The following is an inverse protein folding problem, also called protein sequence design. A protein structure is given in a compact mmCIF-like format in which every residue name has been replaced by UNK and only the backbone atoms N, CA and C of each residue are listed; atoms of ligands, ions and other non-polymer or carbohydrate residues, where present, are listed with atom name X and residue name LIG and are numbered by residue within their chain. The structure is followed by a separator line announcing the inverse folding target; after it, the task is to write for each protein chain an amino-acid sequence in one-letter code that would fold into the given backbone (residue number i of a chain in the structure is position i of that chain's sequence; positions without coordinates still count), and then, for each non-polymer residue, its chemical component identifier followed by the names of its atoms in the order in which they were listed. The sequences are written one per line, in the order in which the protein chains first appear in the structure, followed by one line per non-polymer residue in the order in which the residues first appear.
data_IF_192925827865
#
_entry.id   IF_192925827865
#
_cell.length_a   1.000
_cell.length_b   1.000
_cell.length_c   1.000
_cell.angle_alpha   90.00
_cell.angle_beta   90.00
_cell.angle_gamma   90.00
#
_symmetry.space_group_name_H-M   'P 1'
#
loop_
_entity.id
_entity.type
_entity.pdbx_description
1 polymer ?
#
# COMPACT_ATOMS: atom_id res chain seq x y z
N UNK A 1 35.09 33.35 27.42
CA UNK A 1 33.83 34.03 27.14
C UNK A 1 33.31 33.59 25.84
N UNK A 2 32.23 32.40 26.13
CA UNK A 2 32.14 31.81 24.53
C UNK A 2 31.06 32.33 24.09
N UNK A 3 31.14 32.56 22.78
CA UNK A 3 30.47 33.44 21.59
C UNK A 3 29.39 32.25 21.60
N UNK A 4 28.14 32.30 22.03
CA UNK A 4 27.19 30.71 21.80
C UNK A 4 27.23 31.69 20.13
N UNK A 5 26.83 30.95 19.03
CA UNK A 5 26.42 31.47 18.02
C UNK A 5 25.32 31.58 17.45
N UNK A 6 24.21 32.41 17.53
CA UNK A 6 23.29 32.72 17.27
C UNK A 6 22.49 32.27 16.12
N UNK A 7 21.36 30.64 16.95
CA UNK A 7 21.06 29.69 16.27
C UNK A 7 20.08 30.13 15.23
N UNK A 8 20.19 29.63 14.21
CA UNK A 8 19.15 29.16 12.41
C UNK A 8 18.07 29.56 13.25
N UNK A 9 17.11 30.45 12.76
CA UNK A 9 15.83 29.95 12.97
C UNK A 9 14.89 29.30 11.86
N UNK A 10 15.33 28.27 11.98
CA UNK A 10 14.88 27.02 11.14
C UNK A 10 12.74 27.51 11.22
N UNK A 11 12.71 27.79 9.76
CA UNK A 11 11.33 28.18 9.91
C UNK A 11 10.61 26.73 9.84
N UNK A 12 9.63 26.52 10.94
CA UNK A 12 8.89 25.15 10.67
C UNK A 12 7.88 25.16 9.64
N UNK A 13 8.30 23.93 8.63
CA UNK A 13 7.79 23.64 7.72
C UNK A 13 6.56 23.66 8.14
N UNK A 14 4.99 24.22 7.42
CA UNK A 14 3.71 24.59 7.69
C UNK A 14 3.21 22.90 7.25
N UNK A 15 3.16 22.06 7.98
CA UNK A 15 2.33 20.65 7.99
C UNK A 15 1.38 20.93 6.52
N UNK A 16 0.58 21.67 6.87
CA UNK A 16 -0.51 22.29 6.50
C UNK A 16 -0.47 23.13 4.83
N UNK A 17 0.43 22.28 3.41
CA UNK A 17 0.56 23.35 2.63
C UNK A 17 -0.85 22.97 1.65
N UNK A 18 -1.05 23.61 0.83
CA UNK A 18 -2.40 23.36 -0.38
C UNK A 18 -1.81 22.41 -0.97
N UNK A 19 -1.33 21.59 -1.41
CA UNK A 19 -0.36 20.32 -1.31
C UNK A 19 -0.53 19.29 -0.58
N UNK A 20 -0.62 19.44 0.45
CA UNK A 20 -0.81 18.27 1.62
C UNK A 20 -2.44 18.26 1.75
N UNK A 21 -3.13 19.32 1.55
CA UNK A 21 -4.41 19.71 1.71
C UNK A 21 -5.14 18.66 0.70
N UNK A 22 -5.08 18.57 -0.70
CA UNK A 22 -5.32 18.23 -1.67
C UNK A 22 -5.38 16.55 -1.55
N UNK A 23 -3.95 16.29 -0.88
CA UNK A 23 -3.69 14.65 -0.94
C UNK A 23 -4.71 13.94 0.17
N UNK A 24 -4.86 14.96 1.35
CA UNK A 24 -5.58 14.45 2.45
C UNK A 24 -7.35 14.84 2.24
N UNK A 25 -7.20 15.33 0.75
CA UNK A 25 -8.96 15.40 0.66
C UNK A 25 -9.33 14.05 -0.43
N UNK A 26 -8.46 13.74 -1.35
CA UNK A 26 -8.17 12.76 -1.61
C UNK A 26 -8.18 11.40 -0.92
N UNK A 27 -7.08 11.22 -0.25
CA UNK A 27 -7.28 10.49 0.89
C UNK A 27 -9.09 10.03 2.02
N UNK A 28 -9.24 10.92 2.17
CA UNK A 28 -10.73 11.09 2.37
C UNK A 28 -11.67 10.73 1.87
N UNK A 29 -11.81 10.95 0.80
CA UNK A 29 -12.70 10.69 -0.35
C UNK A 29 -12.78 9.11 -0.50
N UNK A 30 -11.33 8.75 -0.85
CA UNK A 30 -10.86 7.43 -0.93
C UNK A 30 -11.59 6.14 0.52
N UNK A 31 -11.13 7.08 1.69
CA UNK A 31 -11.85 6.39 2.47
C UNK A 31 -13.11 6.20 2.83
N UNK A 32 -13.91 7.46 2.45
CA UNK A 32 -15.80 7.22 2.06
C UNK A 32 -16.06 6.61 1.26
N UNK A 33 -15.45 6.16 -0.02
CA UNK A 33 -15.77 4.90 -0.86
C UNK A 33 -15.46 3.81 -0.25
N UNK A 34 -14.44 3.48 0.13
CA UNK A 34 -14.14 2.68 1.45
C UNK A 34 -15.35 2.03 2.25
N UNK A 35 -15.50 3.00 2.97
CA UNK A 35 -16.65 2.75 4.16
C UNK A 35 -17.85 2.11 2.90
N UNK A 36 -18.38 3.03 2.45
CA UNK A 36 -19.65 3.10 1.05
C UNK A 36 -19.64 1.87 0.49
N UNK A 37 -18.46 0.92 -0.02
CA UNK A 37 -18.31 -0.02 0.02
C UNK A 37 -18.48 -1.63 1.14
N UNK A 38 -18.53 -1.34 1.63
CA UNK A 38 -18.36 -2.13 3.17
C UNK A 38 -19.89 -2.21 3.54
N UNK A 39 -21.17 -0.75 3.50
CA UNK A 39 -21.97 -1.06 3.60
C UNK A 39 -23.20 -1.39 2.53
N UNK A 40 -23.15 -1.06 1.63
CA UNK A 40 -23.78 -1.34 0.79
C UNK A 40 -23.56 -2.64 -0.68
N UNK A 41 -22.20 -3.06 -0.24
CA UNK A 41 -21.63 -4.41 -1.08
C UNK A 41 -21.33 -4.29 -2.27
N UNK A 42 -20.56 -5.14 -2.58
CA UNK A 42 -19.72 -5.28 -3.60
C UNK A 42 -20.44 -4.66 -5.20
N UNK A 43 -21.83 -5.44 -5.39
CA UNK A 43 -22.60 -5.02 -6.10
C UNK A 43 -22.59 -3.34 -7.09
N UNK A 44 -23.26 -2.71 -6.22
CA UNK A 44 -23.66 -1.67 -6.33
C UNK A 44 -21.91 -0.34 -6.17
N UNK A 45 -21.09 -0.80 -5.83
CA UNK A 45 -19.97 -0.30 -6.14
C UNK A 45 -18.75 -0.65 -6.84
N UNK A 46 -18.57 -1.60 -7.81
CA UNK A 46 -17.61 -2.02 -8.59
C UNK A 46 -18.33 -2.69 -9.87
N UNK A 47 -19.72 -2.94 -9.74
CA UNK A 47 -20.28 -3.36 -11.18
C UNK A 47 -20.13 -5.10 -11.28
N UNK A 48 -19.59 -5.62 -9.96
CA UNK A 48 -19.32 -7.15 -10.24
C UNK A 48 -20.73 -7.84 -9.58
N UNK A 49 -20.96 -8.84 -11.31
CA UNK A 49 -21.65 -9.74 -10.98
C UNK A 49 -21.40 -11.19 -10.87
N UNK A 50 -22.23 -12.14 -10.50
CA UNK A 50 -21.64 -13.12 -9.98
C UNK A 50 -20.94 -14.05 -11.03
N UNK A 51 -20.82 -14.05 -12.35
CA UNK A 51 -19.74 -14.12 -13.79
C UNK A 51 -18.64 -13.61 -13.51
N UNK A 52 -17.73 -12.43 -12.82
CA UNK A 52 -17.14 -12.15 -12.91
C UNK A 52 -16.63 -11.50 -11.11
N UNK A 53 -16.99 -12.07 -9.74
CA UNK A 53 -16.94 -11.84 -8.66
C UNK A 53 -15.74 -11.14 -8.59
N UNK A 54 -14.59 -11.51 -8.88
CA UNK A 54 -13.48 -10.60 -8.54
C UNK A 54 -12.76 -9.72 -9.48
N UNK A 55 -14.12 -9.64 -10.57
CA UNK A 55 -13.39 -8.41 -11.84
C UNK A 55 -12.29 -7.45 -11.98
N UNK A 56 -12.18 -6.48 -12.61
CA UNK A 56 -10.69 -5.73 -12.94
C UNK A 56 -10.24 -5.33 -11.61
N UNK A 57 -10.91 -5.08 -10.66
CA UNK A 57 -10.45 -4.65 -9.44
C UNK A 57 -9.36 -5.72 -8.90
N UNK A 58 -9.02 -7.10 -8.76
CA UNK A 58 -8.28 -7.79 -8.20
C UNK A 58 -6.98 -7.68 -9.28
N UNK A 59 -7.39 -8.04 -10.22
CA UNK A 59 -6.12 -7.84 -11.71
C UNK A 59 -5.47 -6.46 -11.29
N UNK A 60 -5.74 -5.26 -11.36
CA UNK A 60 -5.14 -4.08 -10.82
C UNK A 60 -4.20 -4.28 -9.72
N UNK A 61 -5.04 -4.74 -7.84
CA UNK A 61 -4.42 -4.43 -7.08
C UNK A 61 -3.47 -5.39 -6.43
N UNK A 62 -3.82 -6.74 -7.29
CA UNK A 62 -2.49 -8.15 -7.24
C UNK A 62 -1.91 -7.81 -8.49
N UNK A 63 -2.00 -6.83 -9.67
CA UNK A 63 -0.77 -7.33 -10.66
C UNK A 63 -0.15 -5.77 -10.17
N UNK A 64 -0.66 -5.20 -10.36
CA UNK A 64 0.48 -4.08 -9.42
C UNK A 64 1.15 -4.02 -8.25
N UNK A 65 0.14 -4.44 -7.43
CA UNK A 65 0.75 -4.66 -5.83
C UNK A 65 1.88 -5.83 -5.61
N UNK A 66 1.89 -6.76 -6.33
CA UNK A 66 2.46 -7.88 -6.13
C UNK A 66 3.50 -7.90 -7.33
N UNK A 67 3.59 -7.48 -8.40
CA UNK A 67 4.62 -7.06 -8.89
C UNK A 67 5.66 -5.96 -8.72
N UNK A 68 5.22 -4.83 -8.10
CA UNK A 68 5.68 -3.86 -7.22
C UNK A 68 6.67 -4.58 -5.73
N UNK A 69 5.94 -5.49 -5.18
CA UNK A 69 6.61 -6.27 -4.26
C UNK A 69 7.45 -7.25 -4.88
N UNK A 70 7.55 -8.08 -5.80
CA UNK A 70 8.03 -8.90 -6.52
C UNK A 70 9.38 -8.46 -6.98
N UNK A 71 9.44 -7.28 -7.78
CA UNK A 71 10.20 -6.44 -7.91
C UNK A 71 11.76 -6.20 -6.46
N UNK A 72 10.99 -5.95 -5.54
CA UNK A 72 11.73 -5.68 -4.12
C UNK A 72 12.22 -7.03 -3.79
N UNK A 73 11.14 -8.22 -3.81
CA UNK A 73 12.13 -9.77 -3.52
C UNK A 73 13.32 -9.92 -4.36
N UNK A 74 13.25 -9.87 -5.60
CA UNK A 74 14.53 -10.12 -6.79
C UNK A 74 15.79 -9.60 -6.48
N UNK A 75 15.41 -8.02 -5.77
CA UNK A 75 16.53 -7.04 -5.72
C UNK A 75 17.51 -7.86 -4.54
N UNK A 76 16.64 -8.26 -3.43
CA UNK A 76 17.23 -9.31 -2.00
C UNK A 76 18.01 -10.22 -2.83
N UNK A 77 17.03 -11.26 -3.63
CA UNK A 77 17.69 -12.29 -4.16
C UNK A 77 18.99 -12.71 -4.95
N UNK A 78 18.90 -11.04 -5.59
CA UNK A 78 20.53 -10.78 -6.50
C UNK A 78 21.35 -9.93 -5.47
N UNK A 79 21.27 -9.51 -4.44
CA UNK A 79 22.22 -9.31 -3.74
C UNK A 79 22.75 -10.78 -2.54
N UNK A 80 21.16 -11.19 -1.74
CA UNK A 80 22.43 -11.95 -0.54
C UNK A 80 22.60 -13.68 -1.70
N UNK A 81 21.45 -14.22 -2.53
CA UNK A 81 21.74 -15.05 -3.29
C UNK A 81 23.00 -15.22 -4.62
N UNK A 82 23.33 -14.27 -5.09
CA UNK A 82 23.83 -13.89 -6.50
C UNK A 82 25.18 -13.01 -5.71
N UNK A 83 25.26 -12.74 -4.74
CA UNK A 83 26.11 -12.42 -3.92
C UNK A 83 26.72 -10.64 -4.72
N UNK A 84 25.70 -10.22 -5.38
CA UNK A 84 25.99 -8.79 -5.94
C UNK A 84 25.62 -7.52 -5.12
N UNK A 85 27.50 -7.42 -4.38
CA UNK A 85 27.41 -6.06 -3.72
C UNK A 85 27.09 -4.95 -4.17
N UNK A 86 26.81 -4.71 -5.20
CA UNK A 86 26.92 -3.68 -6.16
C UNK A 86 25.41 -2.41 -5.51
N UNK A 87 24.57 -3.37 -5.46
CA UNK A 87 23.14 -3.41 -4.62
C UNK A 87 22.90 -3.07 -3.67
N UNK A 88 23.89 -3.65 -2.99
CA UNK A 88 24.07 -3.78 -1.32
C UNK A 88 23.22 -2.36 -1.01
N UNK A 89 23.54 -1.57 -1.61
CA UNK A 89 22.62 0.44 -1.26
C UNK A 89 20.90 -0.05 -1.55
N UNK A 90 20.89 -1.10 -2.54
CA UNK A 90 19.50 -0.53 -3.32
C UNK A 90 18.51 -1.24 -2.39
N UNK A 91 19.40 -2.16 -1.74
CA UNK A 91 18.41 -3.89 -0.61
C UNK A 91 17.35 -3.42 0.14
N UNK A 92 18.13 -1.64 1.56
CA UNK A 92 17.07 -1.72 2.26
C UNK A 92 15.75 -0.81 1.54
N UNK A 93 15.64 0.00 0.87
CA UNK A 93 14.77 0.62 -0.21
C UNK A 93 13.54 0.02 -0.40
N UNK A 94 14.14 -1.54 -1.38
CA UNK A 94 13.79 -2.62 -2.09
C UNK A 94 12.44 -3.52 -0.99
N UNK A 95 13.29 -3.92 0.45
CA UNK A 95 12.70 -4.73 0.82
C UNK A 95 11.58 -4.11 2.00
N UNK A 96 11.90 -2.21 1.78
CA UNK A 96 11.15 -1.67 2.35
C UNK A 96 9.53 -1.78 1.35
N UNK A 97 10.29 -0.87 0.26
CA UNK A 97 9.30 -1.55 -0.61
C UNK A 97 7.99 -2.68 -1.16
N UNK A 98 8.94 -3.74 -0.66
CA UNK A 98 8.17 -5.29 -0.60
C UNK A 98 7.41 -5.56 0.12
N UNK A 99 8.11 -5.00 1.69
CA UNK A 99 7.23 -5.30 2.50
C UNK A 99 5.96 -4.20 2.62
N UNK A 100 5.80 -3.20 2.45
CA UNK A 100 4.87 -2.24 2.05
C UNK A 100 3.97 -2.70 1.07
N UNK A 101 4.47 -2.76 -0.32
CA UNK A 101 3.83 -3.57 -1.53
C UNK A 101 2.81 -4.78 -0.79
N UNK A 102 3.44 -5.62 -0.33
CA UNK A 102 2.63 -6.79 0.06
C UNK A 102 1.30 -6.65 1.50
N UNK A 103 1.94 -5.42 2.19
CA UNK A 103 0.75 -5.32 3.10
C UNK A 103 -0.70 -4.34 2.11
N UNK A 104 -0.43 -3.67 1.71
CA UNK A 104 -1.53 -2.87 0.35
C UNK A 104 -1.79 -4.36 -0.74
N UNK A 105 -1.29 -4.79 -0.72
CA UNK A 105 -2.04 -6.33 -1.31
C UNK A 105 -3.06 -6.98 -0.51
N UNK A 106 -2.14 -7.65 0.47
CA UNK A 106 -2.89 -8.18 1.71
C UNK A 106 -4.82 -7.16 2.54
N UNK A 107 -4.23 -5.98 2.47
CA UNK A 107 -5.36 -5.03 2.85
C UNK A 107 -6.25 -5.16 1.50
N UNK A 108 -6.28 -4.69 0.00
CA UNK A 108 -7.00 -4.35 -0.83
C UNK A 108 -7.42 -5.85 -1.26
N UNK A 109 -7.02 -7.35 -1.13
CA UNK A 109 -7.64 -8.24 -1.43
C UNK A 109 -8.99 -8.59 0.21
N UNK A 110 -8.64 -8.41 1.34
CA UNK A 110 -9.34 -8.18 2.02
C UNK A 110 -10.88 -7.21 2.07
N UNK A 111 -10.26 -6.24 1.46
CA UNK A 111 -11.22 -5.45 0.98
C UNK A 111 -12.07 -5.65 -0.14
N UNK A 112 -11.51 -6.21 -0.90
CA UNK A 112 -12.09 -6.70 -2.40
C UNK A 112 -13.21 -8.33 -1.76
N UNK A 113 -13.03 -8.80 -1.17
CA UNK A 113 -13.72 -10.08 -0.84
C UNK A 113 -14.52 -9.47 0.15
N UNK A 114 -16.21 -9.33 -0.55
CA UNK A 114 -17.10 -8.48 0.01
C UNK A 114 -17.86 -9.57 1.23
N UNK A 115 -16.88 -10.26 2.09
CA UNK A 115 -17.31 -10.84 3.01
C UNK A 115 -15.89 -10.88 3.70
N UNK A 116 -15.69 -10.01 4.02
CA UNK A 116 -14.66 -9.57 4.92
C UNK A 116 -14.47 -10.22 6.28
N UNK A 117 -15.49 -10.53 6.74
CA UNK A 117 -16.02 -11.43 8.21
C UNK A 117 -15.47 -12.88 7.78
N UNK A 118 -15.22 -13.23 6.62
CA UNK A 118 -15.56 -14.89 6.14
C UNK A 118 -13.63 -15.39 5.46
N UNK A 119 -13.22 -13.84 5.85
CA UNK A 119 -11.32 -14.05 5.36
C UNK A 119 -10.84 -15.38 6.24
N UNK A 120 -11.12 -15.45 7.81
CA UNK A 120 -10.62 -16.79 8.67
C UNK A 120 -10.91 -18.39 8.33
N UNK A 121 -11.76 -18.22 7.17
CA UNK A 121 -12.01 -19.56 6.71
C UNK A 121 -11.33 -20.36 5.73
N UNK A 122 -10.88 -19.35 4.89
CA UNK A 122 -9.80 -19.79 4.09
C UNK A 122 -9.23 -20.88 4.02
N UNK A 123 -8.06 -21.00 5.07
CA UNK A 123 -7.16 -21.50 5.60
C UNK A 123 -7.55 -23.27 6.34
N UNK A 124 -9.21 -22.90 7.05
CA UNK A 124 -9.59 -24.17 7.68
C UNK A 124 -11.17 -24.71 7.13
N UNK A 125 -10.93 -25.60 6.11
CA UNK A 125 -11.89 -26.21 5.47
C UNK A 125 -12.55 -26.79 6.76
N UNK A 126 -13.94 -27.41 6.49
CA UNK A 126 -14.72 -28.27 7.53
C UNK A 126 -13.69 -29.36 7.94
#
# INVERSE_FOLDING_TARGET
MNAHAPGLVVPRPRYFTPGTLVVCAVAAVGAAVMLWRFTLGLGATTNLTDANPWGIWIAIDVACGVALAAGGFTTAFLVHILHRERYHPLLRPALLTAMIGYTFVAMGVATDLGRWWALWHVPLPP
#
